data_IF_701533651339
#
_entry.id   IF_701533651339
#
_cell.length_a   1.000
_cell.length_b   1.000
_cell.length_c   1.000
_cell.angle_alpha   90.00
_cell.angle_beta   90.00
_cell.angle_gamma   90.00
#
_symmetry.space_group_name_H-M   'P 1'
#
loop_
_entity.id
_entity.type
_entity.pdbx_description
1 polymer ?
#
# COMPACT_ATOMS: atom_id res chain seq x y z
N UNK A 1 -25.37 -20.76 5.94
CA UNK A 1 -24.34 -20.28 6.41
C UNK A 1 -23.63 -19.63 4.80
N UNK A 2 -23.64 -18.68 4.54
CA UNK A 2 -23.03 -18.21 3.21
C UNK A 2 -21.65 -18.67 3.35
N UNK A 3 -21.42 -19.44 2.30
CA UNK A 3 -19.79 -19.28 1.82
C UNK A 3 -19.03 -18.11 1.81
N UNK A 4 -18.13 -17.94 2.72
CA UNK A 4 -16.84 -16.81 2.29
C UNK A 4 -16.05 -17.18 1.46
N UNK A 5 -16.50 -15.71 0.77
CA UNK A 5 -15.83 -15.68 -0.44
C UNK A 5 -14.83 -13.66 -0.47
N UNK A 6 -13.71 -14.70 -1.41
CA UNK A 6 -12.72 -13.15 -1.96
C UNK A 6 -13.78 -12.06 -3.08
N UNK A 7 -13.99 -10.77 -2.37
CA UNK A 7 -15.00 -10.11 -2.96
C UNK A 7 -13.57 -9.36 -4.16
N UNK A 8 -12.78 -8.65 -3.75
CA UNK A 8 -11.80 -7.49 -4.11
C UNK A 8 -10.32 -8.05 -3.81
N UNK A 9 -9.81 -8.09 -4.82
CA UNK A 9 -7.89 -8.43 -4.45
C UNK A 9 -7.26 -7.14 -4.78
N UNK A 10 -6.37 -6.79 -4.55
CA UNK A 10 -5.70 -5.11 -4.54
C UNK A 10 -3.87 -5.50 -4.29
N UNK A 11 -3.03 -4.56 -5.07
CA UNK A 11 -2.06 -4.46 -4.14
C UNK A 11 -1.59 -2.89 -5.22
N UNK A 12 -0.16 -2.38 -4.21
CA UNK A 12 0.18 -1.36 -5.09
C UNK A 12 1.85 -1.18 -4.77
N UNK A 13 2.11 -1.00 -6.26
CA UNK A 13 3.08 -1.37 -6.43
C UNK A 13 4.34 -0.25 -5.80
N UNK A 14 4.05 0.85 -5.39
CA UNK A 14 4.75 1.50 -4.55
C UNK A 14 4.36 1.89 -3.06
N UNK A 15 4.77 1.62 -1.93
CA UNK A 15 4.55 2.25 -0.62
C UNK A 15 3.74 3.55 -0.78
N UNK A 16 2.71 2.82 0.35
CA UNK A 16 1.47 4.32 0.23
C UNK A 16 1.01 4.83 -0.48
N UNK A 17 1.19 4.18 -2.09
CA UNK A 17 0.89 4.79 -3.00
C UNK A 17 -0.10 3.88 -4.25
N UNK A 18 -1.07 4.15 -4.92
CA UNK A 18 -1.79 3.21 -5.71
C UNK A 18 -2.60 2.36 -4.46
N UNK A 19 -3.81 1.72 -5.84
CA UNK A 19 -4.68 1.20 -4.97
C UNK A 19 -5.39 0.40 -6.39
N UNK A 20 -4.32 -0.54 -6.68
CA UNK A 20 -5.08 -1.19 -7.83
C UNK A 20 -5.27 -2.49 -7.70
N UNK A 21 -6.45 -2.49 -8.32
CA UNK A 21 -7.37 -3.79 -8.45
C UNK A 21 -6.74 -4.99 -9.20
N UNK A 22 -6.71 -6.63 -8.76
CA UNK A 22 -6.26 -7.41 -9.74
C UNK A 22 -7.07 -8.60 -9.69
N UNK A 23 -7.70 -9.09 -11.12
CA UNK A 23 -8.24 -10.83 -10.33
C UNK A 23 -7.61 -11.59 -9.48
N UNK A 24 -6.57 -11.67 -9.56
CA UNK A 24 -5.42 -12.50 -9.17
C UNK A 24 -4.36 -11.65 -8.26
N UNK A 25 -4.16 -12.85 -7.23
CA UNK A 25 -2.74 -11.92 -6.63
C UNK A 25 -1.66 -13.55 -6.20
N UNK A 26 -0.28 -13.40 -6.56
CA UNK A 26 0.15 -14.45 -6.62
C UNK A 26 1.56 -14.05 -4.87
N UNK A 27 0.86 -14.94 -4.13
CA UNK A 27 1.30 -14.61 -2.50
C UNK A 27 3.02 -15.84 -2.71
N UNK A 28 3.96 -15.04 -2.29
CA UNK A 28 5.50 -15.59 -1.99
C UNK A 28 5.48 -15.69 -0.33
N UNK A 29 5.66 -17.25 -0.25
CA UNK A 29 6.54 -17.39 1.34
C UNK A 29 7.23 -16.16 2.09
N UNK A 30 7.31 -16.12 2.73
CA UNK A 30 7.56 -15.00 3.65
C UNK A 30 7.94 -13.14 2.86
N UNK A 31 7.68 -13.28 2.00
CA UNK A 31 8.05 -12.24 0.85
C UNK A 31 6.66 -11.59 1.09
N UNK A 32 5.17 -11.82 0.73
CA UNK A 32 4.50 -11.26 0.90
C UNK A 32 3.69 -11.38 -0.95
N UNK A 33 2.52 -10.30 -0.99
CA UNK A 33 2.12 -10.27 -2.40
C UNK A 33 2.98 -9.70 -3.91
N UNK A 34 3.68 -10.53 -4.54
CA UNK A 34 4.26 -10.20 -5.89
C UNK A 34 3.72 -8.88 -6.61
N UNK A 35 4.82 -7.97 -6.65
CA UNK A 35 4.76 -6.52 -6.88
C UNK A 35 4.16 -5.87 -6.02
N UNK A 36 3.12 -6.38 -5.28
CA UNK A 36 3.35 -5.40 -4.10
C UNK A 36 4.12 -4.32 -3.10
N UNK A 37 3.97 -3.10 -2.93
CA UNK A 37 5.02 -2.24 -1.95
C UNK A 37 6.38 -2.67 -2.23
N UNK A 38 6.80 -2.97 -3.53
CA UNK A 38 8.27 -3.18 -3.62
C UNK A 38 9.06 -2.41 -3.72
N UNK A 39 8.21 -0.86 -4.11
CA UNK A 39 9.23 0.31 -4.45
C UNK A 39 8.51 1.27 -3.15
N UNK A 40 9.52 2.08 -2.80
CA UNK A 40 8.97 3.01 -2.24
C UNK A 40 9.89 4.97 -2.46
N UNK A 41 8.88 5.73 -2.15
CA UNK A 41 10.29 7.20 -1.97
C UNK A 41 10.69 7.37 -0.27
N UNK A 42 11.55 7.92 -0.16
CA UNK A 42 12.54 8.07 1.24
C UNK A 42 12.05 9.10 1.45
N UNK A 43 12.63 10.23 2.37
CA UNK A 43 12.14 11.39 2.70
C UNK A 43 13.28 11.81 3.92
N UNK A 44 13.49 13.04 3.94
CA UNK A 44 14.34 13.13 4.77
C UNK A 44 15.66 13.10 5.43
N UNK A 45 16.18 12.08 4.61
CA UNK A 45 17.39 10.99 4.54
C UNK A 45 18.26 11.71 3.17
N UNK A 46 19.77 11.36 3.03
CA UNK A 46 20.46 11.27 2.22
C UNK A 46 20.60 10.19 1.20
N UNK A 47 21.20 10.39 0.26
CA UNK A 47 21.53 8.99 -0.90
C UNK A 47 22.30 7.71 -0.70
N UNK A 48 22.76 7.78 0.82
CA UNK A 48 23.68 6.62 1.57
C UNK A 48 23.03 6.23 2.35
N UNK A 49 22.17 6.64 2.98
CA UNK A 49 21.41 6.16 4.04
C UNK A 49 19.53 5.39 3.47
N UNK A 50 19.50 6.49 1.84
CA UNK A 50 17.77 5.65 1.56
C UNK A 50 18.87 4.42 0.27
N UNK A 51 19.85 4.36 -0.11
CA UNK A 51 20.53 2.96 -0.54
C UNK A 51 20.49 1.76 0.84
N UNK A 52 21.19 2.21 1.55
CA UNK A 52 20.72 1.28 2.46
C UNK A 52 19.74 0.44 3.21
N UNK A 53 18.91 1.44 3.06
CA UNK A 53 17.35 1.36 3.57
C UNK A 53 16.66 0.42 2.25
N UNK A 54 17.37 0.35 1.07
CA UNK A 54 16.94 -0.33 -0.02
C UNK A 54 17.36 -1.75 0.03
N UNK A 55 18.52 -1.51 1.07
CA UNK A 55 19.10 -3.17 1.09
C UNK A 55 18.83 -3.96 2.58
N UNK A 56 18.54 -2.90 3.54
CA UNK A 56 18.55 -3.55 4.89
C UNK A 56 17.44 -2.84 5.87
N UNK A 57 16.48 -4.22 5.59
CA UNK A 57 14.97 -3.88 6.33
C UNK A 57 15.14 -4.25 7.81
N UNK A 58 15.82 -4.25 8.51
CA UNK A 58 16.08 -3.50 9.98
C UNK A 58 16.37 -2.76 9.81
N UNK A 59 17.17 -1.92 9.62
CA UNK A 59 17.30 -0.31 9.53
C UNK A 59 16.53 1.01 9.24
N UNK A 60 15.52 0.09 8.16
CA UNK A 60 14.50 0.88 7.70
C UNK A 60 13.53 1.62 8.77
N UNK A 61 13.28 2.99 9.23
CA UNK A 61 12.36 3.77 10.15
C UNK A 61 11.44 4.29 9.07
N UNK A 62 10.21 4.10 9.50
CA UNK A 62 9.19 4.19 8.54
C UNK A 62 8.83 5.54 8.55
N UNK A 63 9.38 6.86 9.29
CA UNK A 63 9.24 7.95 9.36
C UNK A 63 9.82 8.76 8.26
N UNK A 64 10.91 7.82 7.63
CA UNK A 64 11.50 8.46 6.60
C UNK A 64 11.10 7.79 5.22
N UNK A 65 9.93 7.74 4.60
CA UNK A 65 8.94 7.23 4.01
C UNK A 65 8.08 8.11 3.59
N UNK A 66 7.57 8.72 2.46
CA UNK A 66 6.86 9.28 1.70
C UNK A 66 5.56 8.86 2.01
N UNK A 67 4.56 8.84 2.79
CA UNK A 67 2.89 8.14 3.17
C UNK A 67 2.01 9.30 2.69
N UNK A 68 1.01 8.42 2.80
CA UNK A 68 -0.50 9.67 3.00
C UNK A 68 -0.52 10.51 3.87
N UNK A 69 -0.18 9.57 5.37
CA UNK A 69 0.01 10.64 6.62
C UNK A 69 0.90 12.01 6.54
N UNK A 70 2.32 11.76 5.88
CA UNK A 70 3.07 12.56 5.86
C UNK A 70 2.87 13.88 4.37
N UNK A 71 2.28 13.08 3.39
CA UNK A 71 2.47 13.72 1.96
C UNK A 71 1.31 13.50 1.61
N UNK A 72 -0.23 14.21 1.95
CA UNK A 72 -1.49 13.52 1.21
C UNK A 72 -1.46 13.93 -0.04
N UNK A 73 -0.69 14.58 -0.81
CA UNK A 73 -0.64 14.54 -2.40
C UNK A 73 -0.41 13.40 -3.07
N UNK A 74 0.19 12.68 -2.50
CA UNK A 74 0.41 11.18 -2.70
C UNK A 74 -0.92 10.50 -3.42
N UNK A 75 -2.03 11.17 -3.11
CA UNK A 75 -3.11 10.46 -3.50
C UNK A 75 -3.80 10.62 -4.54
N UNK A 76 -3.34 11.84 -5.16
CA UNK A 76 -4.06 12.32 -6.71
C UNK A 76 -3.32 10.92 -7.79
N UNK A 77 -1.94 10.44 -6.87
CA UNK A 77 -0.98 9.43 -8.12
C UNK A 77 -1.57 8.06 -8.18
N UNK A 78 -1.47 7.67 -9.06
CA UNK A 78 -1.46 6.10 -9.24
C UNK A 78 0.29 5.87 -10.26
N UNK A 79 0.61 4.33 -9.62
CA UNK A 79 1.57 4.24 -9.95
C UNK A 79 1.44 2.59 -10.61
N UNK A 80 1.88 2.20 -12.19
CA UNK A 80 1.42 0.90 -12.43
C UNK A 80 2.98 0.64 -12.76
N UNK A 81 3.11 -0.75 -12.50
CA UNK A 81 4.42 -1.03 -13.02
C UNK A 81 4.06 -2.91 -13.67
N UNK A 82 4.60 -2.82 -14.79
CA UNK A 82 4.22 -3.76 -15.68
C UNK A 82 5.52 -4.29 -16.63
N UNK A 83 6.16 -5.69 -16.29
CA UNK A 83 7.46 -6.07 -17.33
C UNK A 83 8.74 -4.34 -17.47
N UNK A 84 9.27 -4.92 -16.03
CA UNK A 84 10.54 -3.70 -15.85
C UNK A 84 9.97 -2.52 -16.22
N UNK A 85 9.05 -2.14 -15.79
CA UNK A 85 8.37 -0.23 -15.99
C UNK A 85 7.50 0.34 -15.00
N UNK A 86 8.15 0.98 -14.61
CA UNK A 86 7.05 1.72 -13.82
C UNK A 86 6.36 3.24 -14.32
N UNK A 87 5.34 3.38 -13.94
CA UNK A 87 4.54 4.04 -14.86
C UNK A 87 4.20 5.15 -13.74
N UNK A 88 4.50 6.16 -13.63
CA UNK A 88 3.30 7.51 -13.19
C UNK A 88 2.50 7.67 -13.75
N UNK A 89 1.42 8.07 -12.94
CA UNK A 89 -0.05 8.52 -13.74
C UNK A 89 -0.63 9.43 -12.61
N UNK A 90 -1.51 10.37 -13.33
CA UNK A 90 -2.36 11.63 -12.71
C UNK A 90 -3.49 11.23 -13.59
N UNK A 91 -4.86 11.51 -12.30
CA UNK A 91 -5.68 11.29 -13.04
C UNK A 91 -6.11 10.20 -14.34
N UNK A 92 -5.91 8.91 -13.96
CA UNK A 92 -5.37 8.23 -15.19
C UNK A 92 -4.62 8.21 -16.09
N UNK A 93 -3.83 9.35 -16.58
CA UNK A 93 -2.54 10.01 -17.81
C UNK A 93 -1.65 9.70 -17.48
N UNK A 94 -0.93 9.17 -17.96
CA UNK A 94 0.50 8.45 -18.10
C UNK A 94 0.99 10.00 -17.62
N UNK A 95 2.23 10.22 -17.02
CA UNK A 95 3.18 11.68 -17.21
C UNK A 95 4.13 11.26 -16.71
N UNK A 96 4.79 9.94 -16.68
CA UNK A 96 6.26 9.56 -16.45
C UNK A 96 6.02 7.88 -16.64
N UNK A 97 7.56 7.83 -17.17
CA UNK A 97 7.63 6.14 -16.96
C UNK A 97 9.15 5.99 -17.88
N UNK A 98 9.50 5.13 -16.33
CA UNK A 98 11.01 4.62 -16.63
C UNK A 98 11.04 3.05 -16.61
N UNK A 99 12.49 2.67 -17.40
CA UNK A 99 12.45 1.18 -17.10
C UNK A 99 13.42 1.10 -15.94
N UNK A 100 13.59 -0.29 -15.57
CA UNK A 100 13.97 -0.69 -14.45
C UNK A 100 15.71 -1.11 -15.06
N UNK A 101 16.03 -1.02 -16.05
CA UNK A 101 17.24 -1.56 -16.62
C UNK A 101 18.60 -0.81 -16.16
N UNK A 102 18.42 0.33 -15.50
CA UNK A 102 19.50 1.40 -15.38
C UNK A 102 18.48 2.43 -14.20
N UNK A 103 19.71 2.00 -12.39
CA UNK A 103 19.12 2.26 -11.44
C UNK A 103 19.07 3.91 -11.23
N UNK A 104 19.29 4.65 -12.55
CA UNK A 104 20.15 6.53 -12.46
C UNK A 104 18.46 6.35 -12.84
N UNK A 105 17.73 5.83 -13.79
CA UNK A 105 15.85 6.36 -14.60
C UNK A 105 15.10 7.04 -13.13
N UNK A 106 15.42 6.29 -11.94
CA UNK A 106 14.88 6.15 -10.65
C UNK A 106 14.64 7.63 -10.40
N UNK A 107 15.93 8.67 -10.58
CA UNK A 107 15.78 9.92 -10.18
C UNK A 107 14.54 10.61 -11.08
N UNK A 108 14.34 10.43 -12.12
CA UNK A 108 13.34 10.51 -12.89
C UNK A 108 11.74 11.15 -12.32
N UNK A 109 11.26 9.80 -11.90
CA UNK A 109 10.31 9.52 -10.64
C UNK A 109 10.35 10.86 -9.71
N UNK A 110 11.46 10.83 -9.31
CA UNK A 110 11.65 11.62 -8.09
C UNK A 110 11.83 12.76 -8.43
N UNK A 111 12.72 13.51 -9.47
CA UNK A 111 12.33 14.67 -9.73
C UNK A 111 10.96 15.26 -10.30
N UNK A 112 10.10 14.38 -11.28
CA UNK A 112 8.79 14.56 -11.59
C UNK A 112 8.01 14.94 -10.26
N UNK A 113 8.17 14.15 -9.23
CA UNK A 113 7.48 14.59 -7.91
C UNK A 113 7.90 15.89 -7.46
N UNK A 114 9.53 16.07 -7.39
CA UNK A 114 9.67 16.99 -6.47
C UNK A 114 9.31 18.50 -7.64
N UNK A 115 9.16 18.35 -8.74
CA UNK A 115 8.47 19.78 -9.54
C UNK A 115 6.95 20.06 -9.93
N UNK A 116 6.25 18.88 -9.74
CA UNK A 116 4.97 18.98 -9.36
C UNK A 116 4.31 19.35 -7.92
N UNK A 117 5.20 18.93 -6.98
CA UNK A 117 4.95 19.34 -5.42
C UNK A 117 5.52 20.36 -5.16
N UNK A 118 6.38 20.64 -5.77
CA UNK A 118 7.57 22.23 -5.56
C UNK A 118 8.05 21.53 -4.04
N UNK A 119 8.38 20.13 -3.95
CA UNK A 119 9.37 19.64 -2.63
C UNK A 119 11.16 20.30 -2.73
N UNK A 120 11.11 21.21 -1.34
CA UNK A 120 12.28 21.81 -1.29
C UNK A 120 12.71 21.78 -0.38
N UNK A 121 12.29 20.91 0.97
CA UNK A 121 13.13 20.14 1.93
C UNK A 121 13.76 19.49 1.99
N UNK A 122 13.50 18.56 0.63
CA UNK A 122 14.63 17.32 0.44
C UNK A 122 14.41 16.76 -0.73
N UNK A 123 15.17 15.60 -1.24
CA UNK A 123 15.02 14.30 -2.42
C UNK A 123 14.35 13.57 -1.90
N UNK A 124 12.94 13.02 -2.15
CA UNK A 124 12.44 11.81 -2.37
C UNK A 124 13.23 10.51 -3.06
N UNK A 125 13.92 10.08 -2.93
CA UNK A 125 15.06 8.65 -3.64
C UNK A 125 14.05 7.55 -3.58
N UNK A 126 13.45 7.63 -4.74
CA UNK A 126 12.64 6.52 -4.90
C UNK A 126 13.91 5.00 -5.16
N UNK A 127 13.48 3.94 -4.04
CA UNK A 127 14.66 3.08 -4.02
C UNK A 127 13.45 1.66 -4.54
N UNK A 128 13.97 0.43 -4.53
CA UNK A 128 13.21 -0.59 -4.93
C UNK A 128 13.92 -2.32 -4.56
N UNK A 129 12.67 -3.33 -3.77
CA UNK A 129 13.64 -4.07 -3.41
C UNK A 129 12.31 -5.11 -3.38
N UNK A 130 12.70 -6.55 -4.17
CA UNK A 130 11.08 -7.34 -4.54
C UNK A 130 11.17 -8.69 -3.15
N UNK A 131 12.78 -8.92 -2.98
CA UNK A 131 13.25 -9.81 -1.73
C UNK A 131 12.34 -9.03 -0.34
N UNK A 132 12.38 -7.57 -0.18
CA UNK A 132 11.91 -7.22 0.80
C UNK A 132 10.94 -5.81 0.89
N UNK A 133 9.73 -6.45 0.44
CA UNK A 133 8.82 -4.93 0.20
C UNK A 133 8.61 -4.27 1.61
N UNK A 134 8.68 -2.61 1.14
CA UNK A 134 8.42 -1.90 2.09
C UNK A 134 6.79 -1.68 2.85
N UNK A 135 6.54 -2.46 3.76
CA UNK A 135 4.87 -2.63 4.07
C UNK A 135 5.32 -1.69 5.05
N UNK A 136 4.00 -1.66 5.95
CA UNK A 136 4.03 -0.81 7.10
C UNK A 136 4.66 -1.72 8.48
N UNK A 137 4.46 -2.77 8.80
CA UNK A 137 4.52 -4.10 9.53
C UNK A 137 5.94 -4.47 9.79
N UNK A 138 6.58 -3.94 8.47
CA UNK A 138 8.68 -4.17 8.30
C UNK A 138 9.22 -4.15 9.95
N UNK A 139 10.27 -5.20 9.95
CA UNK A 139 11.16 -6.03 9.11
C UNK A 139 9.67 -7.06 8.52
N UNK A 140 8.60 -7.20 9.46
CA UNK A 140 7.50 -8.29 8.52
C UNK A 140 6.95 -8.08 7.31
N UNK A 141 6.85 -9.02 6.78
CA UNK A 141 5.92 -8.88 5.82
C UNK A 141 4.30 -9.07 5.53
N UNK A 142 3.45 -8.48 5.80
CA UNK A 142 1.95 -8.77 6.09
C UNK A 142 1.04 -8.48 4.93
N UNK A 143 0.22 -9.37 4.32
CA UNK A 143 -0.59 -8.94 3.95
C UNK A 143 -2.16 -8.73 4.56
N UNK A 144 -2.83 -7.77 4.15
CA UNK A 144 -3.74 -7.47 4.68
C UNK A 144 -5.14 -7.57 4.41
N UNK A 145 -6.02 -7.86 5.08
CA UNK A 145 -7.24 -8.99 5.53
C UNK A 145 -8.52 -8.15 5.73
N UNK A 146 -9.59 -7.69 5.11
CA UNK A 146 -11.00 -6.66 5.15
C UNK A 146 -11.93 -7.53 4.77
N UNK A 147 -12.95 -7.41 6.08
CA UNK A 147 -14.22 -7.64 5.99
C UNK A 147 -14.87 -7.04 5.19
N UNK A 148 -15.75 -6.92 4.20
CA UNK A 148 -16.87 -5.98 3.82
C UNK A 148 -17.69 -5.82 4.93
N UNK A 149 -18.23 -7.34 5.51
CA UNK A 149 -19.21 -6.76 6.43
C UNK A 149 -18.86 -5.86 7.46
N UNK A 150 -18.20 -5.96 7.92
CA UNK A 150 -17.37 -4.94 8.90
C UNK A 150 -17.30 -3.79 7.92
N UNK A 151 -17.28 -3.10 7.44
CA UNK A 151 -17.27 -2.38 7.06
C UNK A 151 -18.48 -1.72 6.71
N UNK A 152 -19.71 -2.68 6.10
CA UNK A 152 -21.19 -2.17 6.36
C UNK A 152 -21.67 -1.74 7.76
N UNK A 153 -21.21 -2.64 8.61
CA UNK A 153 -21.85 -2.52 9.80
C UNK A 153 -21.09 -1.51 10.74
N UNK A 154 -19.93 -0.48 10.02
CA UNK A 154 -19.50 0.25 10.39
C UNK A 154 -20.44 1.31 10.00
N UNK A 155 -20.47 1.45 8.41
CA UNK A 155 -21.07 2.58 8.10
C UNK A 155 -22.58 2.63 8.53
N UNK A 156 -23.22 2.05 8.92
CA UNK A 156 -24.94 1.63 9.41
C UNK A 156 -24.62 1.92 10.97
N UNK A 157 -23.25 2.03 11.36
CA UNK A 157 -22.91 2.59 12.84
C UNK A 157 -22.89 4.35 13.15
N UNK A 158 -22.41 4.77 12.06
CA UNK A 158 -21.87 6.14 12.11
C UNK A 158 -22.78 6.81 10.79
N UNK A 159 -23.66 6.29 10.48
CA UNK A 159 -24.59 6.98 9.79
C UNK A 159 -23.70 7.29 8.23
N UNK A 160 -22.62 7.00 7.53
CA UNK A 160 -22.29 7.48 6.77
C UNK A 160 -21.74 5.86 5.65
N UNK A 161 -22.04 6.76 4.63
CA UNK A 161 -20.66 5.99 3.45
C UNK A 161 -19.32 5.94 3.61
N UNK A 162 -18.66 4.97 3.31
CA UNK A 162 -17.42 4.53 4.21
C UNK A 162 -16.62 3.77 2.72
N UNK A 163 -15.66 4.76 1.84
CA UNK A 163 -15.42 3.56 0.67
C UNK A 163 -14.23 2.67 1.48
N UNK A 164 -14.25 1.49 1.10
CA UNK A 164 -13.39 0.46 1.08
C UNK A 164 -12.04 0.64 0.61
N UNK A 165 -11.87 1.42 -0.24
CA UNK A 165 -10.62 2.36 -0.66
C UNK A 165 -9.42 3.25 0.79
N UNK A 166 -10.36 3.44 1.19
CA UNK A 166 -9.57 4.50 2.52
C UNK A 166 -8.62 3.45 2.82
N UNK A 167 -8.65 1.82 3.66
CA UNK A 167 -8.39 1.03 4.12
C UNK A 167 -6.85 0.68 3.19
N UNK A 168 -7.09 1.10 2.47
CA UNK A 168 -5.62 0.34 1.24
C UNK A 168 -5.41 -1.27 1.61
N UNK A 169 -6.43 -2.22 2.01
CA UNK A 169 -6.18 -3.43 2.09
C UNK A 169 -6.04 -3.98 0.95
N UNK A 170 -5.43 -5.63 0.59
CA UNK A 170 -5.18 -6.61 0.00
C UNK A 170 -6.50 -7.48 -0.35
N UNK A 171 -6.31 -8.01 0.43
CA UNK A 171 -7.79 -9.15 0.21
C UNK A 171 -8.68 -8.63 0.89
N UNK A 172 -10.06 -8.72 0.10
CA UNK A 172 -11.19 -8.39 0.46
C UNK A 172 -12.01 -9.01 0.97
N UNK A 173 -12.60 -9.81 1.93
CA UNK A 173 -13.71 -10.51 1.49
C UNK A 173 -15.51 -10.59 2.30
N UNK A 174 -15.91 -11.55 1.80
CA UNK A 174 -17.76 -10.98 1.90
C UNK A 174 -18.05 -12.28 2.52
N UNK A 175 -19.48 -12.22 2.91
CA UNK A 175 -20.12 -13.33 3.39
C UNK A 175 -19.87 -13.95 4.81
N UNK A 176 -19.30 -13.13 5.73
CA UNK A 176 -19.14 -13.22 6.59
C UNK A 176 -19.73 -12.64 8.07
N UNK A 177 -19.63 -12.92 9.17
CA UNK A 177 -20.26 -11.85 10.08
C UNK A 177 -19.49 -10.60 10.04
N UNK A 178 -19.89 -9.54 10.60
CA UNK A 178 -18.96 -8.55 10.58
C UNK A 178 -18.24 -8.41 12.03
N UNK A 179 -17.24 -8.47 12.05
CA UNK A 179 -15.64 -8.41 13.23
C UNK A 179 -15.12 -9.90 13.51
N UNK A 180 -15.88 -11.16 12.91
CA UNK A 180 -15.57 -11.88 13.02
C UNK A 180 -13.63 -12.65 12.97
N UNK A 181 -13.37 -11.61 11.78
CA UNK A 181 -12.23 -11.93 11.69
C UNK A 181 -11.01 -11.75 12.12
N UNK A 182 -11.33 -11.02 13.45
CA UNK A 182 -10.84 -10.75 15.12
C UNK A 182 -10.59 -12.16 15.77
N UNK A 183 -11.38 -12.66 15.88
CA UNK A 183 -11.50 -14.28 16.18
C UNK A 183 -10.98 -15.15 16.07
N UNK A 184 -10.61 -14.61 14.63
CA UNK A 184 -9.31 -15.63 14.00
C UNK A 184 -7.40 -15.29 14.46
N UNK A 185 -7.23 -14.37 14.98
CA UNK A 185 -6.11 -13.48 15.70
C UNK A 185 -5.26 -15.04 16.23
N UNK A 186 -4.19 -15.16 15.74
CA UNK A 186 -3.39 -16.39 16.10
C UNK A 186 -3.59 -17.64 15.46
N UNK A 187 -5.00 -18.01 14.62
CA UNK A 187 -5.35 -19.00 14.34
C UNK A 187 -4.83 -18.65 12.47
N UNK A 188 -4.77 -19.99 11.83
CA UNK A 188 -4.22 -20.29 10.34
C UNK A 188 -5.17 -20.09 9.76
N UNK A 189 -5.59 -19.71 8.74
CA UNK A 189 -6.42 -19.50 7.33
C UNK A 189 -6.29 -19.98 6.58
N UNK A 190 -7.39 -20.63 5.89
CA UNK A 190 -7.05 -21.13 4.40
C UNK A 190 -7.76 -20.33 2.99
N UNK A 191 -7.06 -19.57 2.52
CA UNK A 191 -7.70 -19.03 0.86
C UNK A 191 -7.14 -19.38 -0.14
N UNK A 192 -7.88 -19.98 -0.58
CA UNK A 192 -7.36 -21.00 -2.09
C UNK A 192 -6.45 -21.95 -2.16
N UNK A 193 -6.52 -22.52 -0.92
CA UNK A 193 -4.88 -23.36 -0.72
C UNK A 193 -3.50 -22.93 -0.03
N UNK A 194 -3.82 -21.76 -0.30
CA UNK A 194 -2.89 -20.79 0.60
C UNK A 194 -2.98 -20.65 2.16
N UNK A 195 -1.99 -21.24 3.25
CA UNK A 195 -2.12 -21.07 4.37
C UNK A 195 -1.69 -20.03 4.74
N UNK A 196 -2.23 -19.12 5.62
CA UNK A 196 -1.81 -17.54 6.14
C UNK A 196 -2.29 -17.65 7.65
N UNK A 197 -1.15 -17.39 8.43
CA UNK A 197 -1.52 -17.11 10.22
C UNK A 197 -1.88 -15.69 10.14
N UNK A 198 -2.50 -15.38 10.92
CA UNK A 198 -3.87 -14.15 11.47
C UNK A 198 -2.93 -13.55 12.18
N UNK A 199 -2.03 -12.20 12.23
CA UNK A 199 -1.38 -12.06 13.14
C UNK A 199 -1.99 -11.09 14.20
N UNK A 200 -2.21 -9.94 14.21
CA UNK A 200 -3.20 -8.60 14.91
C UNK A 200 -3.98 -8.03 13.90
N UNK A 201 -4.77 -6.91 14.39
CA UNK A 201 -5.75 -6.09 14.18
C UNK A 201 -5.17 -4.80 13.63
N UNK A 202 -5.14 -4.49 12.36
CA UNK A 202 -4.87 -3.44 11.07
C UNK A 202 -4.71 -2.57 12.68
N UNK A 203 -3.88 -1.34 12.96
CA UNK A 203 -4.26 -0.23 13.87
C UNK A 203 -4.67 1.14 12.33
N UNK A 204 -5.70 1.22 12.91
CA UNK A 204 -6.30 3.11 11.93
C UNK A 204 -5.09 3.86 11.90
N UNK A 205 -4.62 4.91 11.13
CA UNK A 205 -3.87 5.46 10.75
C UNK A 205 -4.74 7.24 10.34
N UNK A 206 -4.05 8.21 10.41
CA UNK A 206 -4.50 9.43 9.82
C UNK A 206 -5.26 8.84 7.76
N UNK A 207 -4.31 8.25 7.49
CA UNK A 207 -4.32 8.13 5.75
C UNK A 207 -5.47 7.56 5.58
N UNK A 208 -6.59 7.32 6.68
CA UNK A 208 -7.67 6.62 6.51
C UNK A 208 -8.46 7.62 6.05
N UNK A 209 -8.58 8.89 6.72
CA UNK A 209 -9.02 10.28 6.86
C UNK A 209 -9.46 10.38 5.89
N UNK A 210 -8.64 10.63 4.48
CA UNK A 210 -8.11 11.23 3.05
C UNK A 210 -9.45 10.55 2.46
N UNK A 211 -10.18 11.07 1.71
CA UNK A 211 -11.03 11.01 0.42
C UNK A 211 -10.48 10.19 -0.88
N UNK A 212 -10.77 8.96 -1.16
CA UNK A 212 -9.83 8.54 -2.33
C UNK A 212 -9.80 9.21 -3.54
N UNK A 213 -8.26 9.44 -4.22
CA UNK A 213 -8.03 9.82 -5.01
C UNK A 213 -7.98 11.73 -4.87
N UNK A 214 -8.08 12.30 -3.70
CA UNK A 214 -8.05 13.38 -2.80
C UNK A 214 -7.45 13.61 -2.00
N UNK A 215 -6.82 14.99 -1.54
CA UNK A 215 -5.52 14.99 -0.75
C UNK A 215 -6.87 15.89 0.50
N UNK A 216 -8.03 15.87 0.42
CA UNK A 216 -9.16 16.35 1.64
C UNK A 216 -9.47 15.17 2.54
N UNK A 217 -9.31 15.47 3.75
CA UNK A 217 -10.03 14.65 5.10
C UNK A 217 -11.26 15.07 5.40
N UNK A 218 -12.37 13.94 5.10
CA UNK A 218 -13.71 14.36 5.34
C UNK A 218 -14.68 13.64 6.43
N UNK A 219 -13.88 12.82 7.31
CA UNK A 219 -13.87 12.13 8.45
C UNK A 219 -12.93 11.85 9.28
N UNK A 220 -13.08 11.41 9.95
CA UNK A 220 -12.08 10.42 11.48
C UNK A 220 -12.11 9.20 12.20
N UNK A 221 -11.40 8.40 11.14
CA UNK A 221 -11.72 6.68 11.52
C UNK A 221 -10.68 6.32 12.47
#
# INVERSE_FOLDING_TARGET
>A
MTIPIIEKLYFSPVKSLSFSHSPKLIVKKNIGITNDRIFAFTRLINRSIADNYEKNPKDRNLNFFLTLKNSPFLNKYKFDYKINELSLLLDNKLIKKISLDKRDNFKILSQELIDREKITKYIPYLIHNINFPFFDSMPHNTISLINMSSIKDFEKKTNRKIEHERFRGNVYVKNIDPWIEFKWINQEISINGCLFKVLKKIPRCIATNLIPNSETADINL
#
